data_IF_205455831909
#
_entry.id   IF_205455831909
#
_cell.length_a   1.000
_cell.length_b   1.000
_cell.length_c   1.000
_cell.angle_alpha   90.00
_cell.angle_beta   90.00
_cell.angle_gamma   90.00
#
_symmetry.space_group_name_H-M   'P 1'
#
loop_
_entity.id
_entity.type
_entity.pdbx_description
1 polymer ?
#
# COMPACT_ATOMS: atom_id res chain seq x y z
N UNK A 1 15.85 46.51 -44.26
CA UNK A 1 15.05 45.46 -44.43
C UNK A 1 16.35 44.30 -44.21
N UNK A 2 16.41 43.31 -43.60
CA UNK A 2 15.36 42.35 -42.83
C UNK A 2 16.63 42.44 -41.89
N UNK A 3 15.35 42.32 -40.72
CA UNK A 3 16.02 41.81 -39.56
C UNK A 3 15.86 40.23 -38.85
N UNK A 4 16.32 39.81 -38.21
CA UNK A 4 16.42 38.67 -37.14
C UNK A 4 15.67 37.20 -38.04
N UNK A 5 17.05 36.42 -38.00
CA UNK A 5 16.65 35.26 -37.88
C UNK A 5 17.38 34.73 -36.84
N UNK A 6 17.49 34.88 -35.55
CA UNK A 6 18.22 34.37 -34.30
C UNK A 6 17.47 32.75 -34.59
N UNK A 7 18.59 31.98 -34.27
CA UNK A 7 18.30 30.64 -33.85
C UNK A 7 17.01 30.62 -32.82
N UNK A 8 16.36 29.40 -32.80
CA UNK A 8 15.65 28.53 -31.53
C UNK A 8 15.94 27.12 -32.09
N UNK A 9 16.95 26.75 -31.40
CA UNK A 9 17.35 25.95 -31.43
C UNK A 9 17.74 25.09 -30.12
N UNK A 10 17.41 23.97 -29.08
CA UNK A 10 18.06 23.41 -28.55
C UNK A 10 17.64 23.59 -27.00
N UNK A 11 17.20 25.05 -26.91
CA UNK A 11 17.04 25.74 -25.02
C UNK A 11 15.85 26.06 -24.51
N UNK A 12 15.33 25.45 -23.75
CA UNK A 12 14.16 25.32 -23.02
C UNK A 12 14.34 24.42 -21.85
N UNK A 13 15.61 23.86 -21.54
CA UNK A 13 15.47 22.98 -20.67
C UNK A 13 15.54 23.22 -19.01
N UNK A 14 15.33 24.90 -18.79
CA UNK A 14 15.08 25.19 -17.78
C UNK A 14 13.56 25.59 -17.11
N UNK A 15 12.94 25.67 -18.39
CA UNK A 15 11.45 26.09 -18.19
C UNK A 15 10.97 24.76 -17.66
N UNK A 16 11.36 23.84 -18.29
CA UNK A 16 10.68 22.41 -17.93
C UNK A 16 10.74 21.98 -16.91
N UNK A 17 12.06 21.97 -16.29
CA UNK A 17 12.68 21.32 -15.12
C UNK A 17 12.00 22.42 -13.69
N UNK A 18 11.77 23.85 -14.24
CA UNK A 18 10.85 24.63 -13.35
C UNK A 18 9.22 23.84 -13.28
N UNK A 19 8.69 23.78 -14.42
CA UNK A 19 7.64 23.21 -14.44
C UNK A 19 6.95 21.74 -13.80
N UNK A 20 8.30 20.91 -13.72
CA UNK A 20 8.23 19.93 -12.46
C UNK A 20 8.37 20.43 -11.11
N UNK A 21 9.13 21.38 -10.97
CA UNK A 21 9.30 21.58 -9.34
C UNK A 21 8.23 21.80 -8.91
N UNK A 22 7.41 22.89 -9.92
CA UNK A 22 6.06 23.41 -9.54
C UNK A 22 4.95 22.70 -9.71
N UNK A 23 5.47 21.18 -9.54
CA UNK A 23 4.07 20.20 -9.51
C UNK A 23 3.70 19.95 -10.84
N UNK A 24 4.05 20.43 -11.77
CA UNK A 24 3.30 20.06 -13.30
C UNK A 24 3.91 18.81 -13.43
N UNK A 25 3.06 17.64 -14.17
CA UNK A 25 2.98 16.43 -13.88
C UNK A 25 3.80 16.26 -15.73
N UNK A 26 3.54 16.90 -16.15
CA UNK A 26 3.93 17.04 -17.74
C UNK A 26 4.09 18.79 -18.53
N UNK A 27 4.56 18.73 -19.52
CA UNK A 27 4.88 19.55 -20.12
C UNK A 27 5.04 19.66 -21.83
N UNK A 28 3.84 20.07 -22.61
CA UNK A 28 3.91 19.79 -23.93
C UNK A 28 4.45 21.48 -24.76
N UNK A 29 5.66 21.18 -25.56
CA UNK A 29 6.42 21.65 -26.53
C UNK A 29 5.05 21.98 -27.49
N UNK A 30 5.66 23.41 -28.18
CA UNK A 30 4.71 24.16 -29.25
C UNK A 30 5.89 24.37 -30.08
N UNK A 31 5.28 24.29 -31.49
CA UNK A 31 3.83 23.89 -32.11
C UNK A 31 4.06 22.17 -31.57
N UNK A 32 2.49 21.53 -30.96
CA UNK A 32 2.26 20.06 -30.72
C UNK A 32 2.91 18.93 -32.01
N UNK A 33 3.57 18.37 -31.53
CA UNK A 33 3.48 17.16 -32.50
C UNK A 33 2.79 15.86 -31.92
N UNK A 34 1.70 15.39 -33.07
CA UNK A 34 1.17 14.53 -32.83
C UNK A 34 1.53 13.03 -32.68
N UNK A 35 2.47 12.73 -32.90
CA UNK A 35 3.25 11.51 -32.24
C UNK A 35 3.30 11.56 -31.08
N UNK A 36 4.06 12.51 -30.37
CA UNK A 36 4.76 12.83 -29.00
C UNK A 36 3.68 12.65 -28.61
N UNK A 37 2.46 13.36 -28.62
CA UNK A 37 0.92 13.60 -27.54
C UNK A 37 0.32 12.41 -27.93
N UNK A 38 0.41 11.23 -28.89
CA UNK A 38 -0.37 10.32 -28.69
C UNK A 38 0.42 9.18 -27.78
N UNK A 39 1.64 9.26 -27.58
CA UNK A 39 2.27 8.54 -26.55
C UNK A 39 2.44 8.76 -24.79
N UNK A 40 2.31 10.04 -25.00
CA UNK A 40 1.69 10.97 -23.50
C UNK A 40 0.41 10.24 -23.25
N UNK A 41 -0.58 10.86 -24.27
CA UNK A 41 -1.85 10.11 -23.58
C UNK A 41 -1.94 8.86 -23.06
N UNK A 42 -1.34 8.01 -23.99
CA UNK A 42 -0.91 6.37 -23.81
C UNK A 42 -0.27 6.34 -22.53
N UNK A 43 0.51 6.84 -22.19
CA UNK A 43 1.59 6.51 -20.94
C UNK A 43 0.52 6.73 -19.73
N UNK A 44 0.07 7.80 -19.82
CA UNK A 44 -1.31 8.65 -19.11
C UNK A 44 -2.46 7.56 -18.42
N UNK A 45 -2.88 7.13 -19.88
CA UNK A 45 -4.16 6.23 -19.45
C UNK A 45 -3.44 4.73 -19.31
N UNK A 46 -2.34 3.84 -19.60
CA UNK A 46 -1.58 2.91 -18.67
C UNK A 46 -1.64 3.29 -17.64
N UNK A 47 -0.96 4.77 -16.63
CA UNK A 47 -0.44 4.67 -15.66
C UNK A 47 -1.64 4.15 -14.95
N UNK A 48 -2.50 5.22 -15.21
CA UNK A 48 -3.86 5.28 -14.21
C UNK A 48 -5.01 3.68 -14.41
N UNK A 49 -4.57 3.22 -15.38
CA UNK A 49 -5.24 1.73 -15.10
C UNK A 49 -4.71 1.27 -14.45
N UNK A 50 -3.08 0.54 -14.41
CA UNK A 50 -2.39 0.11 -13.40
C UNK A 50 -2.53 0.51 -12.06
N UNK A 51 -2.57 1.86 -11.51
CA UNK A 51 -3.07 2.49 -10.36
C UNK A 51 -4.26 2.12 -9.76
N UNK A 52 -5.23 2.27 -10.72
CA UNK A 52 -6.73 1.61 -10.28
C UNK A 52 -6.80 0.15 -10.28
N UNK A 53 -5.58 -0.84 -11.18
CA UNK A 53 -5.73 -2.37 -10.61
C UNK A 53 -4.86 -3.04 -9.59
N UNK A 54 -3.85 -1.78 -8.98
CA UNK A 54 -3.04 -1.93 -7.83
C UNK A 54 -4.15 -1.66 -6.42
N UNK A 55 -4.76 -0.70 -6.58
CA UNK A 55 -6.16 -0.20 -5.37
C UNK A 55 -7.16 -1.48 -5.34
N UNK A 56 -7.37 -1.68 -6.28
CA UNK A 56 -8.34 -3.08 -6.49
C UNK A 56 -7.88 -4.21 -5.43
N UNK A 57 -6.11 -4.78 -6.07
CA UNK A 57 -5.91 -6.01 -5.86
C UNK A 57 -5.16 -5.81 -4.03
N UNK A 58 -5.31 -4.34 -4.12
CA UNK A 58 -4.89 -4.07 -2.55
C UNK A 58 -6.15 -4.47 -1.36
N UNK A 59 -7.06 -3.82 -1.92
CA UNK A 59 -8.77 -4.09 -1.33
C UNK A 59 -9.08 -5.32 -1.31
N UNK A 60 -8.95 -6.13 -2.10
CA UNK A 60 -9.15 -7.43 -2.29
C UNK A 60 -7.92 -8.69 -1.05
N UNK A 61 -6.80 -8.17 -0.80
CA UNK A 61 -5.94 -8.29 0.13
C UNK A 61 -5.90 -8.39 1.20
N UNK A 62 -6.65 -7.10 1.82
CA UNK A 62 -7.12 -6.59 2.53
C UNK A 62 -8.48 -7.36 3.05
N UNK A 63 -9.14 -7.47 2.45
CA UNK A 63 -10.75 -8.14 2.85
C UNK A 63 -9.94 -9.56 2.81
N UNK A 64 -9.84 -10.24 2.21
CA UNK A 64 -9.20 -11.54 2.42
C UNK A 64 -7.73 -11.99 4.01
N UNK A 65 -7.30 -10.84 3.94
CA UNK A 65 -6.02 -10.98 5.44
C UNK A 65 -7.46 -10.65 6.73
N UNK A 66 -8.20 -9.91 6.37
CA UNK A 66 -9.82 -9.41 7.23
C UNK A 66 -10.25 -10.95 7.27
N UNK A 67 -10.28 -11.80 7.10
CA UNK A 67 -11.29 -12.89 6.72
C UNK A 67 -10.56 -14.39 7.76
N UNK A 68 -8.63 -14.17 7.17
CA UNK A 68 -7.99 -14.90 8.05
C UNK A 68 -7.72 -14.40 9.38
N UNK A 69 -8.01 -13.29 9.82
CA UNK A 69 -7.52 -12.68 10.87
C UNK A 69 -8.96 -13.10 11.93
N UNK A 70 -10.28 -13.28 11.14
CA UNK A 70 -11.69 -13.41 12.10
C UNK A 70 -10.94 -15.55 12.07
N UNK A 71 -11.05 -15.96 11.48
CA UNK A 71 -10.93 -17.38 11.36
C UNK A 71 -9.74 -17.92 12.14
N UNK A 72 -9.07 -17.37 12.41
CA UNK A 72 -7.38 -16.84 13.52
C UNK A 72 -7.69 -17.08 14.43
N UNK A 73 -9.15 -16.66 14.94
CA UNK A 73 -9.26 -15.99 16.10
C UNK A 73 -9.82 -17.41 17.14
N UNK A 74 -9.94 -18.93 16.81
CA UNK A 74 -10.47 -19.58 17.22
C UNK A 74 -9.22 -20.82 17.63
N UNK A 75 -8.97 -20.80 19.13
CA UNK A 75 -7.77 -21.05 20.25
C UNK A 75 -8.29 -22.42 20.63
N UNK A 76 -7.48 -23.53 19.83
CA UNK A 76 -7.98 -24.52 20.53
C UNK A 76 -8.13 -24.84 22.13
N UNK A 77 -9.17 -25.50 22.62
CA UNK A 77 -8.70 -25.57 23.93
C UNK A 77 -9.40 -26.73 24.37
N UNK A 78 -8.45 -27.53 25.37
CA UNK A 78 -9.07 -28.97 26.12
C UNK A 78 -10.22 -28.73 27.19
N UNK A 79 -11.17 -29.30 26.42
CA UNK A 79 -12.86 -29.56 27.80
C UNK A 79 -12.40 -29.95 28.86
N UNK A 80 -11.29 -30.98 29.33
CA UNK A 80 -11.24 -31.27 30.30
C UNK A 80 -10.75 -30.21 31.06
N UNK A 81 -9.24 -29.93 30.71
CA UNK A 81 -8.45 -29.23 31.83
C UNK A 81 -7.95 -28.03 31.32
N UNK A 82 -9.18 -27.47 29.89
CA UNK A 82 -8.56 -26.15 30.06
C UNK A 82 -7.49 -25.55 29.48
N UNK A 83 -6.85 -26.32 28.98
CA UNK A 83 -5.00 -26.15 28.29
C UNK A 83 -5.52 -25.41 26.58
N UNK A 84 -4.77 -24.85 26.62
CA UNK A 84 -4.58 -23.97 25.18
C UNK A 84 -3.46 -24.65 24.47
N UNK A 85 -3.74 -25.48 23.37
CA UNK A 85 -3.03 -26.46 22.42
C UNK A 85 -2.44 -24.93 21.34
N UNK A 86 -0.77 -24.91 21.43
CA UNK A 86 -0.57 -23.69 20.36
C UNK A 86 -0.02 -24.24 19.29
N UNK A 87 0.45 -23.53 18.30
CA UNK A 87 0.35 -23.44 16.48
C UNK A 87 1.60 -24.25 17.02
N UNK A 88 2.57 -24.98 17.75
CA UNK A 88 3.73 -25.78 17.72
C UNK A 88 2.90 -27.31 18.36
N UNK A 89 1.70 -27.36 18.35
CA UNK A 89 1.19 -28.57 19.05
C UNK A 89 1.28 -28.63 20.45
N UNK A 90 1.86 -28.02 21.43
CA UNK A 90 2.31 -28.23 22.85
C UNK A 90 1.01 -27.77 23.51
N UNK A 91 0.81 -28.67 24.46
CA UNK A 91 -0.30 -28.09 25.66
C UNK A 91 0.47 -26.84 26.48
N UNK A 92 -0.44 -25.93 27.06
CA UNK A 92 -0.30 -24.99 28.02
C UNK A 92 -0.93 -24.43 28.39
N UNK A 93 -0.94 -23.65 29.74
CA UNK A 93 -1.96 -23.04 30.72
C UNK A 93 -2.14 -21.84 29.88
N UNK A 94 -3.58 -21.34 29.91
CA UNK A 94 -4.29 -20.36 29.63
C UNK A 94 -3.41 -19.02 29.58
N UNK A 95 -2.79 -18.83 31.00
CA UNK A 95 -2.32 -17.67 31.66
C UNK A 95 -0.96 -17.42 30.79
N UNK A 96 -0.23 -18.61 30.76
CA UNK A 96 0.60 -18.94 29.86
C UNK A 96 0.85 -18.26 28.23
N UNK A 97 0.11 -18.85 27.83
CA UNK A 97 -0.22 -18.80 26.14
C UNK A 97 -0.22 -17.54 26.13
N UNK A 98 -1.36 -16.37 26.92
CA UNK A 98 -2.08 -15.46 26.55
C UNK A 98 -0.98 -14.02 26.80
N UNK A 99 -0.07 -14.55 28.25
CA UNK A 99 1.28 -13.66 28.30
C UNK A 99 2.28 -13.71 27.14
N UNK A 100 2.31 -15.23 26.57
CA UNK A 100 3.65 -14.81 25.70
C UNK A 100 2.73 -14.50 24.22
N UNK A 101 1.77 -14.45 23.91
CA UNK A 101 1.36 -14.07 22.49
C UNK A 101 0.02 -12.73 22.56
N UNK A 102 0.84 -11.82 24.25
CA UNK A 102 -0.02 -10.59 23.84
C UNK A 102 0.59 -9.64 25.16
N UNK A 103 0.38 -7.95 25.09
CA UNK A 103 0.31 -7.24 25.80
C UNK A 103 -0.19 -7.59 27.64
N UNK A 104 -0.47 -8.75 27.78
CA UNK A 104 -1.89 -8.86 28.86
C UNK A 104 -0.77 -9.18 29.93
N UNK A 105 -0.77 -9.30 30.97
CA UNK A 105 -0.38 -9.64 32.53
C UNK A 105 -1.53 -9.89 33.38
N UNK A 106 -1.48 -11.03 34.10
CA UNK A 106 -2.28 -11.73 35.33
C UNK A 106 -2.07 -11.31 36.49
N UNK A 107 -2.92 -10.85 37.22
CA UNK A 107 -2.53 -10.75 38.59
C UNK A 107 -3.91 -11.49 39.37
N UNK A 108 -3.19 -12.57 40.67
CA UNK A 108 -3.83 -13.21 41.22
C UNK A 108 -4.83 -12.69 41.81
N UNK A 109 -6.35 -13.05 41.97
CA UNK A 109 -6.90 -12.37 43.13
C UNK A 109 -7.98 -13.59 43.61
N UNK A 110 -8.38 -13.78 44.85
CA UNK A 110 -9.46 -15.21 44.99
C UNK A 110 -11.08 -13.41 45.29
N UNK A 111 -11.93 -14.24 44.77
CA UNK A 111 -12.91 -13.99 44.58
C UNK A 111 -13.78 -13.74 45.53
N UNK A 112 -13.93 -13.27 46.67
CA UNK A 112 -15.19 -13.35 47.80
C UNK A 112 -16.17 -13.86 47.69
N UNK A 113 -16.52 -14.98 48.12
CA UNK A 113 -18.04 -15.99 47.85
C UNK A 113 -19.04 -15.08 48.10
#
# INVERSE_FOLDING_TARGET
>A
MSALTKASTVTDLPHKVTGFEVGGVDYLTKPIELPELLGRVKAHITIRRQQKLIEAHNKELQEALAKVKLLSGLLPICMNCKQICDDEGYWQQVEVYIRDHSEVDFSHGICPD
#
